data_IF_912552929319
#
_entry.id   IF_912552929319
#
_cell.length_a   1.000
_cell.length_b   1.000
_cell.length_c   1.000
_cell.angle_alpha   90.00
_cell.angle_beta   90.00
_cell.angle_gamma   90.00
#
_symmetry.space_group_name_H-M   'P 1'
#
loop_
_entity.id
_entity.type
_entity.pdbx_description
1 polymer ?
#
# COMPACT_ATOMS: atom_id res chain seq x y z
N UNK A 1 17.47 7.22 6.54
CA UNK A 1 16.86 6.49 5.66
C UNK A 1 17.39 6.06 4.30
N UNK A 2 17.00 4.76 4.04
CA UNK A 2 17.33 5.04 2.39
C UNK A 2 16.59 4.83 1.59
N UNK A 3 16.46 5.00 0.35
CA UNK A 3 15.24 5.35 -0.62
C UNK A 3 16.28 4.31 -1.94
N UNK A 4 15.00 3.55 -2.18
CA UNK A 4 15.52 2.61 -3.50
C UNK A 4 15.20 3.03 -4.91
N UNK A 5 15.36 2.64 -6.01
CA UNK A 5 14.73 2.59 -6.91
C UNK A 5 14.43 0.71 -6.99
N UNK A 6 13.04 0.94 -7.55
CA UNK A 6 12.39 -0.58 -7.93
C UNK A 6 11.93 -0.41 -9.10
N UNK A 7 11.89 -2.11 -9.27
CA UNK A 7 11.14 -2.22 -10.49
C UNK A 7 9.93 -3.15 -9.91
N UNK A 8 8.60 -3.17 -9.99
CA UNK A 8 7.64 -3.90 -9.56
C UNK A 8 6.82 -4.40 -10.39
N UNK A 9 6.95 -5.71 -9.52
CA UNK A 9 6.59 -6.99 -10.72
C UNK A 9 5.48 -7.31 -10.50
N UNK A 10 4.79 -7.44 -9.42
CA UNK A 10 3.02 -7.55 -8.74
C UNK A 10 2.72 -6.38 -7.62
N UNK A 11 1.49 -6.43 -7.63
CA UNK A 11 0.68 -6.13 -5.95
C UNK A 11 -0.12 -7.94 -5.74
N UNK A 12 0.90 -8.17 -4.64
CA UNK A 12 0.21 -9.25 -4.30
C UNK A 12 -1.41 -9.23 -3.01
N UNK A 13 -1.14 -8.61 -2.49
CA UNK A 13 -2.51 -7.17 -1.31
C UNK A 13 -2.01 -6.29 -1.34
N UNK A 14 -3.35 -6.03 -0.76
CA UNK A 14 -3.38 -4.26 -0.40
C UNK A 14 -2.06 -3.71 0.45
N UNK A 15 -1.36 -4.57 1.12
CA UNK A 15 0.19 -4.44 1.84
C UNK A 15 1.17 -4.67 1.35
N UNK A 16 1.37 -5.61 0.64
CA UNK A 16 2.08 -6.74 -0.26
C UNK A 16 2.55 -6.26 -1.55
N UNK A 17 4.45 -6.22 -1.55
CA UNK A 17 4.41 -5.78 -3.35
C UNK A 17 5.60 -7.19 -3.68
N UNK A 18 5.73 -7.38 -4.88
CA UNK A 18 7.26 -8.36 -5.13
C UNK A 18 7.87 -6.66 -6.15
N UNK A 19 8.64 -6.88 -5.85
CA UNK A 19 9.42 -6.04 -6.37
C UNK A 19 10.90 -6.69 -6.55
N UNK A 20 11.86 -6.00 -7.37
CA UNK A 20 13.82 -5.90 -7.87
C UNK A 20 14.36 -5.02 -7.36
N UNK A 21 14.72 -4.44 -6.22
CA UNK A 21 15.54 -3.20 -5.85
C UNK A 21 16.64 -3.39 -6.33
N UNK A 22 17.34 -1.93 -6.49
CA UNK A 22 18.36 -1.20 -7.37
C UNK A 22 19.18 -1.09 -6.19
N UNK A 23 20.22 -1.31 -5.50
CA UNK A 23 21.22 -1.47 -4.61
C UNK A 23 22.45 -0.72 -5.25
N UNK A 24 22.65 0.06 -6.61
CA UNK A 24 23.55 0.81 -7.27
C UNK A 24 24.38 -0.56 -7.79
N UNK A 25 25.51 0.47 -8.71
CA UNK A 25 26.66 -0.26 -9.01
C UNK A 25 26.29 -1.37 -9.74
N UNK A 26 25.52 -1.78 -10.39
CA UNK A 26 24.74 -2.95 -11.20
C UNK A 26 23.88 -3.91 -10.15
N UNK A 27 24.21 -4.01 -8.86
CA UNK A 27 23.50 -4.75 -8.25
C UNK A 27 22.06 -4.68 -7.87
N UNK A 28 21.38 -5.82 -8.06
CA UNK A 28 19.91 -6.05 -7.63
C UNK A 28 19.73 -7.30 -6.80
N UNK A 29 19.17 -7.03 -5.84
CA UNK A 29 18.10 -7.55 -5.35
C UNK A 29 16.85 -7.98 -6.15
N UNK A 30 16.37 -9.34 -6.35
CA UNK A 30 15.35 -9.63 -7.35
C UNK A 30 14.68 -10.55 -6.77
N UNK A 31 13.46 -10.43 -6.96
CA UNK A 31 12.29 -11.04 -6.69
C UNK A 31 11.31 -11.25 -4.87
N UNK A 32 12.39 -9.59 -4.39
CA UNK A 32 11.51 -9.46 -3.00
C UNK A 32 10.30 -9.33 -2.47
N UNK A 33 10.11 -9.31 -1.22
CA UNK A 33 8.67 -9.16 -1.16
C UNK A 33 8.97 -7.83 0.05
N UNK A 34 7.67 -7.16 -0.39
CA UNK A 34 8.20 -6.20 0.47
C UNK A 34 6.47 -5.84 1.18
N UNK A 35 6.38 -5.75 2.81
CA UNK A 35 5.39 -5.22 3.37
C UNK A 35 5.28 -4.08 4.00
N UNK A 36 3.94 -3.07 3.65
CA UNK A 36 3.99 -1.72 3.91
C UNK A 36 4.33 -1.64 5.30
N UNK A 37 4.95 -0.76 5.77
CA UNK A 37 5.54 -0.87 7.01
C UNK A 37 4.01 0.24 8.04
N UNK A 38 3.68 0.31 8.84
CA UNK A 38 2.93 1.29 9.99
C UNK A 38 1.89 1.00 9.16
N UNK A 39 0.69 0.40 8.24
CA UNK A 39 -0.58 0.28 7.94
C UNK A 39 -0.97 -1.08 7.76
N UNK A 40 -2.11 -1.49 7.67
CA UNK A 40 -2.96 -2.60 7.79
C UNK A 40 -4.03 -2.35 7.25
N UNK A 41 -4.11 -3.34 5.99
CA UNK A 41 -4.88 -3.15 4.86
C UNK A 41 -6.08 -4.32 4.70
N UNK A 42 -7.28 -3.87 4.76
CA UNK A 42 -8.62 -5.65 4.69
C UNK A 42 -7.70 -6.67 3.64
N UNK A 43 -7.93 -7.61 4.21
CA UNK A 43 -7.19 -8.93 3.25
C UNK A 43 -8.23 -9.03 2.13
N UNK A 44 -7.62 -9.18 0.61
CA UNK A 44 -8.16 -9.10 -0.66
C UNK A 44 -8.37 -10.76 -0.52
N UNK A 45 -7.29 -11.70 0.32
CA UNK A 45 -7.80 -13.20 -0.08
C UNK A 45 -8.57 -13.58 1.05
N UNK A 46 -9.82 -13.57 1.52
CA UNK A 46 -10.23 -13.77 2.43
C UNK A 46 -11.90 -14.50 1.72
N UNK A 47 -12.70 -15.16 2.42
CA UNK A 47 -13.72 -15.59 2.03
C UNK A 47 -15.51 -14.61 2.54
N UNK A 48 -14.73 -13.95 3.60
CA UNK A 48 -15.71 -12.47 3.63
C UNK A 48 -15.81 -11.91 2.48
N UNK A 49 -17.20 -11.59 1.22
CA UNK A 49 -17.11 -11.09 0.45
C UNK A 49 -17.18 -9.78 0.55
N UNK A 50 -17.66 -9.06 1.65
CA UNK A 50 -17.35 -7.46 2.35
C UNK A 50 -15.93 -6.91 2.73
N UNK A 51 -15.38 -7.93 3.28
CA UNK A 51 -13.93 -7.52 3.48
C UNK A 51 -13.23 -8.08 2.41
N UNK A 52 -12.92 -9.00 1.41
CA UNK A 52 -13.08 -8.95 0.09
C UNK A 52 -12.70 -7.56 -0.92
N UNK A 53 -13.79 -7.27 -0.79
CA UNK A 53 -14.20 -5.92 -1.52
C UNK A 53 -13.16 -4.55 -1.09
N UNK A 54 -13.03 -4.21 0.32
CA UNK A 54 -12.26 -3.40 0.59
C UNK A 54 -10.57 -3.83 0.30
N UNK A 55 -10.31 -4.86 0.27
CA UNK A 55 -9.47 -5.41 0.18
C UNK A 55 -8.60 -5.63 -1.22
N UNK A 56 -9.84 -5.96 -2.19
CA UNK A 56 -9.56 -5.88 -4.00
C UNK A 56 -9.29 -3.97 -4.34
N UNK A 57 -10.30 -3.13 -3.67
CA UNK A 57 -9.80 -1.77 -3.56
C UNK A 57 -8.76 -1.33 -2.87
N UNK A 58 -8.41 -1.52 -2.29
CA UNK A 58 -6.74 -1.43 -1.44
C UNK A 58 -5.75 -2.04 -2.43
N UNK A 59 -6.00 -3.00 -2.57
CA UNK A 59 -4.64 -3.67 -3.96
C UNK A 59 -4.79 -2.81 -5.45
N UNK A 60 -6.02 -2.25 -6.00
CA UNK A 60 -6.41 -1.55 -7.30
C UNK A 60 -5.55 -0.35 -6.80
N UNK A 61 -6.01 0.64 -5.68
CA UNK A 61 -5.02 1.65 -5.96
C UNK A 61 -3.86 1.54 -6.01
N UNK A 62 -3.10 0.19 -5.30
CA UNK A 62 -1.51 0.19 -5.00
C UNK A 62 -1.33 0.40 -6.18
N UNK A 63 -2.36 -0.75 -7.24
CA UNK A 63 -1.21 -1.42 -8.51
C UNK A 63 -1.73 -0.04 -9.47
N UNK A 64 -2.89 1.07 -9.36
CA UNK A 64 -2.93 2.42 -10.26
C UNK A 64 -1.39 2.87 -9.81
N UNK A 65 -0.93 3.03 -8.71
CA UNK A 65 0.13 3.91 -7.79
C UNK A 65 1.67 3.59 -8.29
N UNK A 66 1.62 2.38 -8.37
CA UNK A 66 2.75 1.91 -8.54
C UNK A 66 3.29 1.36 -9.82
N UNK A 67 1.81 0.67 -10.49
CA UNK A 67 2.61 0.22 -12.08
C UNK A 67 1.23 0.92 -12.91
N UNK A 68 1.03 2.25 -12.84
CA UNK A 68 0.50 2.91 -13.78
C UNK A 68 1.51 4.15 -14.02
N UNK A 69 0.78 4.67 -15.31
CA UNK A 69 1.65 5.77 -15.81
C UNK A 69 1.33 7.11 -15.21
N UNK A 70 0.45 7.21 -14.08
CA UNK A 70 0.23 8.49 -13.31
C UNK A 70 1.89 9.28 -12.42
N UNK A 71 2.98 8.06 -12.07
CA UNK A 71 3.90 8.91 -11.43
C UNK A 71 5.46 8.14 -12.15
N UNK A 72 6.18 9.71 -12.14
CA UNK A 72 7.26 9.20 -12.51
C UNK A 72 8.46 8.03 -12.68
N UNK A 73 8.35 8.24 -10.87
CA UNK A 73 9.53 7.36 -10.45
C UNK A 73 8.57 6.68 -9.16
N UNK A 74 8.70 5.24 -9.03
CA UNK A 74 9.00 4.91 -7.43
C UNK A 74 9.84 4.25 -6.69
N UNK A 75 9.67 4.87 -5.45
CA UNK A 75 11.09 4.47 -4.27
C UNK A 75 10.62 3.78 -3.69
N UNK A 76 11.51 2.86 -2.99
CA UNK A 76 11.08 2.28 -1.88
C UNK A 76 11.89 2.20 -0.73
N UNK A 77 11.65 2.94 0.43
CA UNK A 77 12.21 3.37 2.14
C UNK A 77 12.35 2.05 2.81
N UNK A 78 13.14 1.83 3.04
CA UNK A 78 13.34 0.74 4.33
C UNK A 78 13.13 0.76 5.41
N UNK A 79 12.54 0.63 6.31
CA UNK A 79 12.68 0.17 7.63
C UNK A 79 13.50 -0.66 8.48
N UNK A 80 14.35 -0.71 9.05
CA UNK A 80 14.84 -1.50 10.15
C UNK A 80 13.97 -2.06 11.28
N UNK A 81 13.42 -3.66 10.50
CA UNK A 81 13.20 -4.12 12.22
C UNK A 81 13.89 -4.32 12.87
N UNK A 82 13.93 -3.87 14.25
CA UNK A 82 14.36 -3.81 15.66
C UNK A 82 14.66 -5.39 16.07
N UNK A 83 13.38 -6.72 15.52
CA UNK A 83 14.00 -7.69 15.89
C UNK A 83 14.06 -8.66 14.60
N UNK A 84 15.42 -8.86 14.71
CA UNK A 84 15.98 -9.14 13.62
C UNK A 84 15.26 -11.02 13.03
N UNK A 85 14.15 -11.37 13.11
CA UNK A 85 13.45 -12.28 12.66
C UNK A 85 13.71 -12.19 11.11
N UNK A 86 14.47 -13.41 10.64
CA UNK A 86 14.63 -13.69 8.88
C UNK A 86 13.18 -13.43 8.54
N UNK A 87 12.63 -11.95 7.91
CA UNK A 87 11.57 -11.60 7.59
C UNK A 87 11.59 -10.95 6.25
N UNK A 88 10.14 -10.29 5.81
CA UNK A 88 9.80 -9.86 4.29
C UNK A 88 10.86 -8.41 4.70
N UNK A 89 11.16 -7.80 4.05
CA UNK A 89 11.56 -6.20 3.56
C UNK A 89 10.23 -5.57 4.07
N UNK A 90 10.27 -4.94 5.24
CA UNK A 90 9.08 -4.08 5.85
C UNK A 90 9.84 -2.23 4.83
N UNK A 91 9.00 -1.37 4.36
CA UNK A 91 8.90 -0.72 3.88
C UNK A 91 7.50 0.55 3.63
N UNK A 92 7.93 1.62 3.05
CA UNK A 92 7.05 2.42 2.37
C UNK A 92 7.34 2.37 0.55
N UNK A 93 6.63 2.33 -0.16
CA UNK A 93 6.41 3.11 -1.57
C UNK A 93 6.46 4.92 -1.47
N UNK A 94 7.28 5.86 -2.06
CA UNK A 94 7.53 6.97 -2.05
C UNK A 94 7.37 6.97 -4.45
N UNK A 95 6.31 7.83 -4.06
CA UNK A 95 5.98 7.71 -5.99
C UNK A 95 6.26 9.35 -6.29
N UNK A 96 6.94 9.79 -7.40
CA UNK A 96 7.46 11.32 -7.44
C UNK A 96 6.51 11.71 -8.67
N UNK A 97 6.01 12.63 -8.49
CA UNK A 97 4.83 13.41 -9.13
C UNK A 97 5.53 14.87 -9.75
N UNK A 98 6.02 14.73 -10.90
CA UNK A 98 6.43 15.96 -11.73
C UNK A 98 5.29 16.66 -12.34
N UNK A 99 3.93 16.66 -12.79
CA UNK A 99 2.69 17.10 -13.35
C UNK A 99 3.38 18.67 -12.98
N UNK A 100 3.44 19.72 -13.79
CA UNK A 100 3.29 21.02 -13.44
C UNK A 100 4.80 21.75 -12.62
N UNK A 101 5.85 21.10 -11.93
CA UNK A 101 6.20 21.64 -11.29
C UNK A 101 7.78 21.02 -11.98
N UNK A 102 7.91 21.13 -13.23
CA UNK A 102 9.24 20.74 -12.96
C UNK A 102 10.62 21.19 -12.65
N UNK A 103 10.37 22.09 -11.51
CA UNK A 103 11.75 22.46 -11.09
C UNK A 103 11.75 21.67 -9.01
N UNK A 104 10.68 21.38 -9.16
CA UNK A 104 10.29 20.77 -7.61
C UNK A 104 9.56 19.41 -7.88
N UNK A 105 10.50 18.05 -7.78
CA UNK A 105 9.63 17.27 -7.48
C UNK A 105 9.00 16.87 -6.16
N UNK A 106 7.70 16.34 -6.80
CA UNK A 106 7.03 15.90 -5.17
C UNK A 106 6.77 14.82 -5.18
N UNK A 107 7.60 14.24 -3.90
CA UNK A 107 7.58 12.93 -3.26
C UNK A 107 6.04 12.52 -2.45
N UNK A 108 5.56 11.78 -2.57
CA UNK A 108 4.13 10.92 -1.95
C UNK A 108 4.32 10.08 -1.49
N UNK A 109 3.70 9.70 -0.10
CA UNK A 109 4.11 8.19 0.54
C UNK A 109 2.82 7.48 0.10
N UNK A 110 2.65 6.62 -0.25
CA UNK A 110 1.44 5.36 -0.53
C UNK A 110 1.00 5.26 0.42
N UNK A 111 1.51 5.14 1.43
CA UNK A 111 0.83 4.33 3.42
C UNK A 111 -0.05 5.46 3.38
N UNK A 112 0.56 6.52 3.59
CA UNK A 112 -0.43 8.08 4.45
C UNK A 112 -1.55 8.39 3.43
N UNK A 113 -1.43 8.03 1.70
CA UNK A 113 -2.46 8.03 1.01
C UNK A 113 -3.07 7.03 1.08
N UNK A 114 -2.99 5.94 1.75
CA UNK A 114 -3.74 4.85 1.75
C UNK A 114 -4.92 5.16 3.27
N UNK A 115 -3.94 5.42 3.84
CA UNK A 115 -4.80 6.14 5.30
C UNK A 115 -5.98 6.94 5.40
N UNK A 116 -5.43 7.90 4.09
CA UNK A 116 -6.29 9.56 3.59
C UNK A 116 -7.37 9.09 3.06
N UNK A 117 -7.03 7.97 2.12
CA UNK A 117 -8.76 7.41 1.34
C UNK A 117 -9.24 5.81 2.12
N UNK A 118 -8.81 6.23 3.48
CA UNK A 118 -9.88 4.74 4.08
C UNK A 118 -9.41 3.45 3.39
N UNK A 119 -8.25 3.14 3.02
CA UNK A 119 -7.93 1.81 2.51
C UNK A 119 -6.79 1.21 3.11
N UNK A 120 -6.67 2.17 4.14
CA UNK A 120 -5.61 1.35 5.39
C UNK A 120 -5.91 2.00 6.78
N UNK A 121 -5.98 1.37 7.45
CA UNK A 121 -5.31 1.73 9.23
C UNK A 121 -4.07 1.92 9.59
N UNK A 122 -3.70 2.90 10.05
CA UNK A 122 -2.40 2.92 10.58
C UNK A 122 -2.47 2.06 12.07
N UNK A 123 -0.91 0.97 11.82
CA UNK A 123 -0.47 0.12 12.60
C UNK A 123 0.49 0.62 13.47
N UNK A 124 0.49 1.13 14.82
CA UNK A 124 1.72 1.11 15.62
C UNK A 124 2.14 0.61 16.83
N UNK A 125 0.95 -0.55 16.69
CA UNK A 125 0.89 -1.75 17.99
C UNK A 125 -0.20 -1.29 18.44
N UNK A 126 -1.63 -0.72 18.02
CA UNK A 126 -2.86 -1.09 18.36
C UNK A 126 -3.02 -2.52 18.53
N UNK A 127 -3.97 -2.16 19.60
CA UNK A 127 -5.12 -3.80 19.70
C UNK A 127 -5.39 -4.50 18.12
N UNK A 128 -5.71 -5.62 18.24
CA UNK A 128 -6.87 -6.39 17.02
C UNK A 128 -8.10 -5.83 16.96
N UNK A 129 -8.68 -5.19 18.43
CA UNK A 129 -9.93 -4.29 18.60
C UNK A 129 -10.17 -3.09 17.68
N UNK A 130 -8.88 -2.49 18.39
CA UNK A 130 -8.85 -1.25 17.42
C UNK A 130 -8.55 -0.80 16.11
N UNK A 131 -7.98 -1.82 15.74
CA UNK A 131 -7.72 -2.29 14.12
C UNK A 131 -9.04 -2.50 13.43
N UNK A 132 -9.75 -3.72 14.07
CA UNK A 132 -11.02 -4.01 13.41
C UNK A 132 -12.10 -2.56 13.22
N UNK A 133 -12.21 -2.13 14.80
CA UNK A 133 -13.20 -1.03 14.78
C UNK A 133 -12.18 0.41 13.68
N UNK A 134 -11.04 0.37 13.27
CA UNK A 134 -10.67 1.26 12.35
C UNK A 134 -11.09 1.09 10.80
N UNK A 135 -11.30 -0.53 10.74
CA UNK A 135 -11.29 -0.85 9.62
C UNK A 135 -13.22 -0.94 8.89
N UNK A 136 -14.31 -0.71 10.42
CA UNK A 136 -15.19 -0.44 10.44
C UNK A 136 -15.95 0.37 9.84
N UNK A 137 -15.45 1.86 10.48
CA UNK A 137 -15.18 3.13 10.01
C UNK A 137 -15.20 3.73 8.99
N UNK A 138 -13.72 2.62 8.04
CA UNK A 138 -13.51 3.23 6.90
C UNK A 138 -14.39 2.40 6.08
N UNK A 139 -15.21 1.65 6.48
CA UNK A 139 -16.36 1.03 5.55
C UNK A 139 -17.44 1.88 5.15
N UNK A 140 -17.65 2.07 6.65
CA UNK A 140 -19.12 3.43 6.63
C UNK A 140 -18.53 4.27 5.97
N UNK A 141 -17.20 5.25 5.68
CA UNK A 141 -17.42 6.36 5.17
C UNK A 141 -17.27 6.03 3.61
N UNK A 142 -16.43 5.13 3.19
CA UNK A 142 -16.41 4.59 1.69
C UNK A 142 -17.78 4.49 0.85
N UNK A 143 -18.85 3.39 1.80
CA UNK A 143 -20.26 3.34 1.05
C UNK A 143 -20.54 4.90 1.60
N UNK A 144 -20.80 5.61 2.38
CA UNK A 144 -21.50 7.12 2.64
C UNK A 144 -20.72 7.96 1.52
N UNK A 145 -20.10 8.10 1.30
CA UNK A 145 -19.24 8.89 -0.15
C UNK A 145 -19.42 8.60 -1.70
N UNK A 146 -19.84 7.08 -1.55
CA UNK A 146 -20.29 6.75 -2.83
C UNK A 146 -18.79 6.10 -3.59
N UNK A 147 -17.57 5.80 -3.04
CA UNK A 147 -16.25 5.16 -3.42
C UNK A 147 -16.74 3.48 -3.77
N UNK A 148 -17.72 3.10 -2.87
CA UNK A 148 -18.48 1.47 -3.21
C UNK A 148 -19.73 1.55 -2.73
N UNK A 149 -20.21 0.94 -3.82
CA UNK A 149 -21.54 0.83 -4.32
C UNK A 149 -22.46 -0.41 -3.38
N UNK A 150 -23.63 -0.15 -2.74
CA UNK A 150 -23.97 -0.94 -1.59
C UNK A 150 -24.57 -2.19 -3.17
N UNK A 151 -24.64 -3.34 -3.12
CA UNK A 151 -25.11 -4.55 -3.67
C UNK A 151 -26.26 -4.58 -3.00
N UNK A 152 -27.26 -4.39 -3.66
CA UNK A 152 -29.03 -4.62 -3.04
C UNK A 152 -28.66 -5.62 -3.56
N UNK A 153 -29.01 -6.97 -2.67
CA UNK A 153 -29.83 -8.10 -3.63
C UNK A 153 -30.79 -7.83 -3.63
N UNK A 154 -30.58 -8.37 -4.94
CA UNK A 154 -31.99 -8.47 -5.90
C UNK A 154 -32.72 -9.97 -5.62
N UNK A 155 -34.05 -9.55 -4.57
CA UNK A 155 -34.83 -10.83 -4.11
C UNK A 155 -35.64 -11.58 -5.58
#
# INVERSE_FOLDING_TARGET
>A
MYKYRVDVIKVIDGDTVDVDIDLGFGVWLKKERVRLYGIDTPESRTRDLEEKKFGLLAKDFLQEALMGDKYDEVLLQTHKDEKGKFGRILGEFIVVDNAGHPTFEVELNLNDMMIERKLAVAYYGQSKDDIEEGHLKNREYLYENGTVEFEIAES
#
